data_IF_378821811573
#
_entry.id   IF_378821811573
#
_cell.length_a   1.000
_cell.length_b   1.000
_cell.length_c   1.000
_cell.angle_alpha   90.00
_cell.angle_beta   90.00
_cell.angle_gamma   90.00
#
_symmetry.space_group_name_H-M   'P 1'
#
loop_
_entity.id
_entity.type
_entity.pdbx_description
1 polymer ?
#
# COMPACT_ATOMS: atom_id res chain seq x y z
N UNK A 1 -3.65 12.77 -8.18
CA UNK A 1 -2.72 11.35 -9.38
C UNK A 1 -3.06 10.40 -8.20
N UNK A 2 -3.23 8.76 -8.71
CA UNK A 2 -3.22 7.66 -8.48
C UNK A 2 -2.38 6.72 -9.01
N UNK A 3 -1.86 6.31 -8.49
CA UNK A 3 -0.95 4.96 -9.00
C UNK A 3 -1.03 3.67 -8.20
N UNK A 4 -1.16 2.32 -9.19
CA UNK A 4 -1.52 1.08 -8.13
C UNK A 4 -0.63 -0.13 -8.92
N UNK A 5 -0.65 -0.62 -8.38
CA UNK A 5 0.30 -2.20 -9.07
C UNK A 5 0.13 -3.11 -8.14
N UNK A 6 0.59 -4.21 -8.84
CA UNK A 6 0.94 -5.29 -7.71
C UNK A 6 2.20 -6.21 -8.40
N UNK A 7 2.76 -7.38 -8.09
CA UNK A 7 3.89 -7.94 -7.96
C UNK A 7 3.40 -9.46 -7.39
N UNK A 8 3.83 -10.45 -8.62
CA UNK A 8 3.63 -11.51 -8.28
C UNK A 8 5.39 -12.43 -7.96
N UNK A 9 5.18 -13.50 -7.15
CA UNK A 9 6.44 -14.50 -6.82
C UNK A 9 6.73 -14.57 -7.86
N UNK A 10 7.66 -15.42 -8.76
CA UNK A 10 7.40 -16.24 -9.47
C UNK A 10 7.26 -17.73 -9.49
N UNK A 11 7.67 -17.99 -8.32
CA UNK A 11 8.12 -19.48 -7.73
C UNK A 11 7.34 -19.61 -6.78
N UNK A 12 6.06 -19.61 -6.29
CA UNK A 12 5.22 -18.97 -5.67
C UNK A 12 3.58 -18.30 -5.46
N UNK A 13 2.89 -18.48 -5.04
CA UNK A 13 1.69 -17.85 -5.23
C UNK A 13 1.38 -16.63 -4.08
N UNK A 14 2.57 -15.77 -4.10
CA UNK A 14 2.81 -14.53 -2.85
C UNK A 14 2.75 -13.59 -4.11
N UNK A 15 1.52 -12.69 -3.45
CA UNK A 15 1.51 -11.47 -4.16
C UNK A 15 1.28 -10.28 -3.13
N UNK A 16 1.99 -9.33 -4.09
CA UNK A 16 1.72 -7.69 -2.88
C UNK A 16 0.56 -7.15 -4.23
N UNK A 17 0.32 -6.39 -3.71
CA UNK A 17 -0.97 -4.79 -4.00
C UNK A 17 -0.76 -3.89 -3.51
N UNK A 18 -0.53 -3.11 -4.05
CA UNK A 18 -0.04 -1.57 -3.31
C UNK A 18 -0.91 -0.28 -4.09
N UNK A 19 -1.29 0.41 -3.67
CA UNK A 19 -2.22 1.54 -4.10
C UNK A 19 -1.73 2.99 -3.27
N UNK A 20 -1.42 3.80 -4.30
CA UNK A 20 0.09 5.34 -3.72
C UNK A 20 -1.64 6.50 -4.09
N UNK A 21 -2.63 7.39 -3.59
CA UNK A 21 -3.15 8.37 -4.26
C UNK A 21 -2.81 9.10 -3.57
N UNK A 22 -2.68 10.48 -3.90
CA UNK A 22 -2.83 11.82 -3.54
C UNK A 22 -3.64 12.80 -4.26
N UNK A 23 -4.12 13.89 -3.77
CA UNK A 23 -5.45 14.83 -4.25
C UNK A 23 -5.19 16.08 -3.20
N UNK A 24 -5.26 17.07 -4.09
CA UNK A 24 -4.99 18.47 -3.51
C UNK A 24 -6.55 18.88 -3.93
N UNK A 25 -7.07 19.41 -2.32
CA UNK A 25 -8.43 20.20 -2.74
C UNK A 25 -8.27 21.70 -2.66
N UNK A 26 -8.58 22.28 -3.23
CA UNK A 26 -8.55 23.61 -2.83
C UNK A 26 -6.90 24.05 -3.34
N UNK A 27 -6.65 25.28 -2.24
CA UNK A 27 -5.36 25.90 -1.73
C UNK A 27 -4.84 24.96 -0.96
N UNK A 28 -6.02 24.54 0.14
CA UNK A 28 -5.35 23.98 1.80
C UNK A 28 -5.69 22.88 2.06
N UNK A 29 -6.19 22.30 1.45
CA UNK A 29 -6.50 21.01 1.79
C UNK A 29 -5.68 19.86 0.83
N UNK A 30 -5.09 19.08 1.52
CA UNK A 30 -4.62 17.75 0.41
C UNK A 30 -4.47 16.09 1.28
N UNK A 31 -5.03 15.19 0.20
CA UNK A 31 -5.52 14.15 1.28
C UNK A 31 -4.77 13.34 0.14
N UNK A 32 -3.56 12.13 1.31
CA UNK A 32 -2.58 11.22 0.62
C UNK A 32 -3.29 9.96 1.33
N UNK A 33 -3.60 9.07 0.56
CA UNK A 33 -4.03 7.39 0.95
C UNK A 33 -2.99 6.54 0.68
N UNK A 34 -2.25 5.99 1.55
CA UNK A 34 -1.51 4.35 0.72
C UNK A 34 -2.22 2.96 1.37
N UNK A 35 -1.70 1.90 0.75
CA UNK A 35 -2.78 0.78 0.81
C UNK A 35 -1.77 -0.15 0.53
N UNK A 36 -1.01 -1.27 1.08
CA UNK A 36 -0.55 -2.78 0.77
C UNK A 36 -0.72 -3.78 1.26
N UNK A 37 -1.33 -4.89 0.37
CA UNK A 37 -1.81 -5.81 0.59
C UNK A 37 -0.90 -7.31 0.51
N UNK A 38 -0.72 -8.36 1.29
CA UNK A 38 0.00 -9.10 1.04
C UNK A 38 -0.30 -10.57 0.94
N UNK A 39 -0.64 -11.00 -0.12
CA UNK A 39 -1.82 -12.36 0.03
C UNK A 39 -0.69 -13.97 0.03
N UNK A 40 -1.28 -14.60 0.56
CA UNK A 40 -0.72 -16.03 0.14
C UNK A 40 0.44 -16.16 0.46
N UNK A 41 1.10 -15.65 1.15
CA UNK A 41 2.43 -15.31 1.47
C UNK A 41 2.75 -16.84 2.37
N UNK A 42 3.82 -17.46 1.99
CA UNK A 42 4.51 -19.10 2.87
C UNK A 42 5.01 -18.62 3.78
N UNK A 43 4.59 -19.45 4.88
CA UNK A 43 5.03 -19.18 6.50
C UNK A 43 5.85 -19.71 6.76
N UNK A 44 6.92 -20.43 4.99
CA UNK A 44 8.46 -20.95 5.17
C UNK A 44 9.15 -19.41 4.73
N UNK A 45 8.62 -18.10 4.59
CA UNK A 45 9.52 -16.87 4.60
C UNK A 45 10.18 -16.48 5.01
N UNK A 46 11.29 -16.12 5.00
CA UNK A 46 12.12 -15.75 6.35
C UNK A 46 11.17 -14.11 6.84
N UNK A 47 10.83 -13.55 5.81
CA UNK A 47 10.52 -12.58 6.06
C UNK A 47 8.71 -12.35 6.41
N UNK A 48 8.05 -13.83 6.52
CA UNK A 48 6.71 -14.07 6.96
C UNK A 48 5.68 -13.14 7.85
N UNK A 49 6.50 -12.99 9.00
CA UNK A 49 6.21 -12.60 10.23
C UNK A 49 6.44 -10.96 10.16
N UNK A 50 7.10 -10.41 9.05
CA UNK A 50 7.07 -8.68 8.75
C UNK A 50 6.28 -8.59 7.84
N UNK A 51 5.41 -9.95 6.67
CA UNK A 51 5.21 -9.17 5.45
C UNK A 51 3.37 -9.62 5.99
N UNK A 52 3.38 -9.90 6.85
CA UNK A 52 1.72 -10.47 7.07
C UNK A 52 1.13 -9.18 7.91
N UNK A 53 1.53 -7.82 7.94
CA UNK A 53 1.00 -6.71 8.23
C UNK A 53 0.55 -5.92 7.40
N UNK A 54 -0.54 -6.02 6.07
CA UNK A 54 -1.10 -5.48 5.61
C UNK A 54 -1.23 -4.16 5.86
N UNK A 55 -1.11 -2.98 5.07
CA UNK A 55 -1.06 -1.62 5.57
C UNK A 55 -2.48 -0.94 4.87
N UNK A 56 -3.02 -0.12 5.72
CA UNK A 56 -4.01 1.05 5.50
C UNK A 56 -3.34 2.45 5.94
N UNK A 57 -3.14 3.36 5.07
CA UNK A 57 -2.59 4.81 5.98
C UNK A 57 -3.81 5.87 5.09
N UNK A 58 -4.13 6.75 5.90
CA UNK A 58 -5.01 8.14 5.31
C UNK A 58 -4.10 9.29 6.01
N UNK A 59 -4.03 10.15 5.41
CA UNK A 59 -3.33 11.37 6.07
C UNK A 59 -4.25 12.71 5.38
N UNK A 60 -4.36 13.66 6.35
CA UNK A 60 -5.02 14.67 6.04
C UNK A 60 -4.25 16.27 6.14
N UNK A 61 -3.69 16.92 5.40
CA UNK A 61 -2.67 18.20 5.71
C UNK A 61 -3.88 19.33 5.22
N UNK A 62 -3.77 20.54 6.34
CA UNK A 62 -4.33 21.46 5.98
C UNK A 62 -3.02 22.01 6.03
N UNK A 63 -3.05 22.81 5.22
CA UNK A 63 -2.12 24.52 4.90
C UNK A 63 -2.45 26.13 4.97
N UNK A 64 -1.92 26.69 5.70
CA UNK A 64 -2.72 27.94 6.40
C UNK A 64 -1.97 29.09 5.26
#
# INVERSE_FOLDING_TARGET
EAFFGWVQDVDTNARLFFIEASRRYGSNWLLNLEMRLSLDQPSSDFLFAQRKDDLFQAELFYYF
#
